data_IF_604712222935
#
_entry.id   IF_604712222935
#
_cell.length_a   1.000
_cell.length_b   1.000
_cell.length_c   1.000
_cell.angle_alpha   90.00
_cell.angle_beta   90.00
_cell.angle_gamma   90.00
#
_symmetry.space_group_name_H-M   'P 1'
#
loop_
_entity.id
_entity.type
_entity.pdbx_description
1 polymer ?
#
# COMPACT_ATOMS: atom_id res chain seq x y z
N UNK A 1 -7.85 -21.66 6.60
CA UNK A 1 -8.63 -21.36 5.59
C UNK A 1 -8.20 -20.27 5.49
N UNK A 2 -7.38 -19.75 4.49
CA UNK A 2 -6.10 -18.57 4.15
C UNK A 2 -7.65 -17.50 3.19
N UNK A 3 -7.75 -16.55 4.46
CA UNK A 3 -8.41 -15.30 4.35
C UNK A 3 -7.30 -14.50 3.36
N UNK A 4 -7.27 -15.25 1.95
CA UNK A 4 -6.23 -13.92 1.12
C UNK A 4 -7.26 -13.18 0.74
N UNK A 5 -7.52 -11.67 1.45
CA UNK A 5 -7.94 -10.65 0.76
C UNK A 5 -7.14 -10.28 -0.55
N UNK A 6 -7.58 -10.20 -1.42
CA UNK A 6 -6.91 -10.51 -2.73
C UNK A 6 -7.61 -8.48 -2.98
N UNK A 7 -6.70 -7.82 -2.36
CA UNK A 7 -7.15 -6.26 -2.74
C UNK A 7 -6.44 -6.41 -4.05
N UNK A 8 -7.49 -5.52 -4.83
CA UNK A 8 -7.09 -5.86 -6.27
C UNK A 8 -6.63 -4.33 -6.42
N UNK A 9 -5.72 -4.26 -5.56
CA UNK A 9 -4.55 -2.74 -6.22
C UNK A 9 -4.00 -2.20 -7.31
N UNK A 10 -4.76 -1.80 -7.84
CA UNK A 10 -3.75 -0.89 -8.97
C UNK A 10 -1.73 -0.78 -8.69
N UNK A 11 -1.11 -1.01 -9.63
CA UNK A 11 0.45 -0.43 -9.74
C UNK A 11 0.30 0.53 -8.78
N UNK A 12 -0.04 1.90 -8.84
CA UNK A 12 -0.59 2.96 -8.43
C UNK A 12 -0.84 3.04 -6.81
N UNK A 13 -1.91 2.00 -6.50
CA UNK A 13 -1.68 2.38 -4.93
C UNK A 13 -0.71 1.29 -3.81
N UNK A 14 -0.35 0.33 -5.03
CA UNK A 14 0.73 -0.39 -4.53
C UNK A 14 2.03 0.42 -3.97
N UNK A 15 2.45 1.08 -5.17
CA UNK A 15 3.76 2.19 -4.78
C UNK A 15 3.40 3.09 -3.77
N UNK A 16 2.23 3.64 -3.71
CA UNK A 16 1.71 4.35 -3.07
C UNK A 16 2.40 4.03 -1.25
N UNK A 17 1.58 2.53 -1.21
CA UNK A 17 1.63 1.52 0.23
C UNK A 17 3.13 1.33 0.49
N UNK A 18 4.12 1.26 -0.94
CA UNK A 18 5.29 0.85 -0.74
C UNK A 18 6.39 2.08 -0.47
N UNK A 19 6.12 3.44 -0.80
CA UNK A 19 6.30 4.61 -0.38
C UNK A 19 5.90 5.07 1.33
N UNK A 20 4.88 4.54 1.29
CA UNK A 20 4.43 4.80 3.08
C UNK A 20 5.42 3.93 3.94
N UNK A 21 5.69 2.53 3.56
CA UNK A 21 6.55 1.51 4.57
C UNK A 21 7.71 2.51 4.33
N UNK A 22 8.79 2.64 3.37
CA UNK A 22 10.10 3.07 3.03
C UNK A 22 9.53 4.41 2.86
N UNK A 23 9.94 5.82 3.73
CA UNK A 23 9.46 6.97 3.48
C UNK A 23 10.95 7.91 3.12
N UNK A 24 11.05 7.35 1.68
CA UNK A 24 12.19 8.15 1.45
C UNK A 24 12.13 9.53 1.15
N UNK A 25 13.01 10.07 1.49
CA UNK A 25 12.89 11.94 2.03
C UNK A 25 12.14 12.24 0.23
N UNK A 26 12.06 12.19 -1.13
CA UNK A 26 11.51 12.76 -1.51
C UNK A 26 10.23 13.21 -1.75
N UNK A 27 10.09 14.43 -1.31
CA UNK A 27 8.87 15.24 -1.37
C UNK A 27 8.31 15.52 -2.31
N UNK A 28 7.08 14.28 -2.77
CA UNK A 28 5.74 15.42 -3.49
C UNK A 28 4.67 14.20 -2.84
N UNK A 29 3.85 15.25 -2.55
CA UNK A 29 2.59 14.78 -2.13
C UNK A 29 1.37 14.82 -3.23
N UNK A 30 2.00 13.38 -3.65
CA UNK A 30 1.41 13.79 -5.59
C UNK A 30 -0.09 12.89 -5.71
N UNK A 31 0.11 12.03 -4.48
CA UNK A 31 -1.16 10.59 -4.67
C UNK A 31 -2.14 10.82 -3.31
N UNK A 32 -2.46 12.39 -2.50
CA UNK A 32 -3.38 12.07 -1.71
C UNK A 32 -4.59 10.90 -1.64
N UNK A 33 -5.09 10.94 -2.68
CA UNK A 33 -5.87 10.50 -3.48
C UNK A 33 -5.93 8.87 -3.16
N UNK A 34 -4.53 8.50 -3.59
CA UNK A 34 -4.58 6.92 -3.29
C UNK A 34 -4.31 6.42 -1.93
N UNK A 35 -3.86 7.49 -1.40
CA UNK A 35 -4.03 6.97 0.36
C UNK A 35 -4.86 6.92 0.64
N UNK A 36 -6.11 8.24 0.46
CA UNK A 36 -7.18 7.97 0.76
C UNK A 36 -7.72 6.61 0.21
N UNK A 37 -7.69 6.56 -0.90
CA UNK A 37 -8.39 4.38 -1.17
C UNK A 37 -7.50 3.81 -0.16
N UNK A 38 -6.50 3.86 0.09
CA UNK A 38 -5.63 3.00 1.11
C UNK A 38 -6.39 2.84 2.29
N UNK A 39 -6.70 4.33 2.83
CA UNK A 39 -7.54 3.98 4.00
C UNK A 39 -8.82 3.51 3.67
N UNK A 40 -9.89 3.59 3.11
CA UNK A 40 -11.14 3.06 1.99
C UNK A 40 -10.43 1.77 2.44
N UNK A 41 -9.87 1.19 2.35
CA UNK A 41 -9.37 -0.26 1.92
C UNK A 41 -9.10 -0.86 4.02
N UNK A 42 -9.10 -0.13 4.26
CA UNK A 42 -7.81 -0.50 5.93
C UNK A 42 -6.79 -0.85 5.98
N UNK A 43 -5.94 -0.62 4.38
CA UNK A 43 -4.54 -0.95 4.10
C UNK A 43 -3.49 0.24 5.05
N UNK A 44 -3.93 1.52 5.07
CA UNK A 44 -3.51 2.76 5.50
C UNK A 44 -4.40 3.34 6.46
N UNK A 45 -3.85 4.08 8.03
CA UNK A 45 -4.35 5.11 8.81
C UNK A 45 -4.02 5.75 9.23
N UNK A 46 -4.53 7.38 9.14
CA UNK A 46 -4.22 8.52 8.95
C UNK A 46 -3.65 8.74 10.56
N UNK A 47 -2.56 8.60 10.98
CA UNK A 47 -2.81 8.78 12.59
C UNK A 47 -2.13 10.09 12.96
N UNK A 48 -2.79 11.25 13.49
CA UNK A 48 -2.19 12.52 13.74
C UNK A 48 -1.63 13.00 12.42
N UNK A 49 -2.83 13.26 11.21
CA UNK A 49 -2.24 13.95 10.23
C UNK A 49 -1.18 13.08 9.13
N UNK A 50 -0.75 11.87 9.64
CA UNK A 50 0.36 11.38 9.09
C UNK A 50 0.32 10.09 8.82
N UNK A 51 -0.18 9.42 7.54
CA UNK A 51 -0.52 8.43 6.90
C UNK A 51 0.45 7.28 7.82
N UNK A 52 0.53 6.34 8.02
CA UNK A 52 0.75 5.64 8.66
C UNK A 52 -0.11 3.55 8.01
N UNK A 53 1.50 3.15 7.71
CA UNK A 53 0.80 1.36 7.40
C UNK A 53 0.23 0.65 8.57
N UNK A 54 -1.15 0.21 7.67
CA UNK A 54 -1.53 -0.85 8.98
C UNK A 54 -0.87 -2.33 8.56
N UNK A 55 -1.21 -3.38 10.16
CA UNK A 55 -0.89 -4.50 9.37
C UNK A 55 -1.23 -5.48 8.25
N UNK A 56 -2.46 -5.33 7.85
CA UNK A 56 -2.97 -5.30 6.92
C UNK A 56 -2.20 -4.85 5.80
N UNK A 57 -2.27 -3.62 5.82
CA UNK A 57 -1.12 -2.97 4.42
C UNK A 57 0.22 -3.99 4.29
N UNK A 58 0.74 -4.27 5.37
CA UNK A 58 2.00 -4.80 5.12
C UNK A 58 1.52 -6.16 5.01
N UNK A 59 0.61 -6.80 4.63
CA UNK A 59 0.70 -8.41 4.35
C UNK A 59 0.06 -8.22 3.25
N UNK A 60 -0.47 -7.37 2.62
CA UNK A 60 -0.74 -7.09 1.40
C UNK A 60 0.36 -6.50 0.26
N UNK A 61 1.51 -5.80 1.16
CA UNK A 61 2.63 -5.42 0.34
C UNK A 61 3.44 -6.85 0.03
N UNK A 62 3.59 -7.63 1.05
CA UNK A 62 4.69 -9.09 0.96
C UNK A 62 3.87 -9.66 -0.01
N UNK A 63 2.65 -9.60 0.17
CA UNK A 63 1.85 -10.76 -0.84
C UNK A 63 2.26 -10.60 -2.19
N UNK A 64 2.06 -9.29 -2.67
CA UNK A 64 1.77 -8.53 -3.87
C UNK A 64 3.46 -8.24 -4.55
N UNK A 65 4.21 -8.38 -3.98
CA UNK A 65 5.22 -8.13 -4.41
C UNK A 65 6.04 -9.64 -4.81
N UNK A 66 5.89 -10.17 -4.46
CA UNK A 66 5.52 -11.94 -4.95
C UNK A 66 4.71 -12.03 -6.41
N UNK A 67 3.98 -11.27 -6.54
CA UNK A 67 2.97 -11.39 -7.90
C UNK A 67 3.86 -10.81 -8.52
N UNK A 68 4.34 -9.60 -8.50
CA UNK A 68 4.86 -8.59 -9.11
C UNK A 68 5.92 -9.11 -9.89
N UNK A 69 7.01 -9.67 -9.02
CA UNK A 69 8.37 -10.49 -9.97
C UNK A 69 7.87 -11.66 -10.84
N UNK A 70 6.67 -12.58 -10.37
CA UNK A 70 6.21 -13.58 -11.40
C UNK A 70 5.39 -12.97 -12.57
N UNK A 71 4.80 -11.55 -12.78
CA UNK A 71 4.73 -10.71 -14.00
C UNK A 71 5.71 -10.45 -15.07
N UNK A 72 6.98 -10.28 -14.44
CA UNK A 72 8.72 -9.79 -15.04
C UNK A 72 9.04 -10.55 -15.58
N UNK A 73 8.48 -11.80 -15.80
CA UNK A 73 9.19 -13.26 -16.40
C UNK A 73 8.70 -13.69 -17.60
#
# INVERSE_FOLDING_TARGET
MSNDVDFDLSPDQWEALRRLRNPVSNGRHSKAYLIEGLVKLGLVVVSDGVPTMTPTGRKVLVRGSCRLLDLVA
#
